data_IF_975629050101
#
_entry.id   IF_975629050101
#
_cell.length_a   1.000
_cell.length_b   1.000
_cell.length_c   1.000
_cell.angle_alpha   90.00
_cell.angle_beta   90.00
_cell.angle_gamma   90.00
#
_symmetry.space_group_name_H-M   'P 1'
#
loop_
_entity.id
_entity.type
_entity.pdbx_description
1 polymer ?
#
# COMPACT_ATOMS: atom_id res chain seq x y z
N UNK A 1 -17.37 20.19 6.92
CA UNK A 1 -16.63 21.35 5.51
C UNK A 1 -15.24 21.51 5.40
N UNK A 2 -15.21 20.09 4.56
CA UNK A 2 -13.50 20.09 3.20
C UNK A 2 -13.56 21.24 2.55
N UNK A 3 -12.80 22.00 2.98
CA UNK A 3 -12.79 22.87 2.33
C UNK A 3 -11.74 22.14 0.82
N UNK A 4 -12.04 22.42 -0.03
CA UNK A 4 -11.29 21.63 -1.34
C UNK A 4 -9.95 22.49 -1.71
N UNK A 5 -8.55 21.48 -1.48
CA UNK A 5 -7.58 22.24 -1.78
C UNK A 5 -7.43 23.19 -2.81
N UNK A 6 -6.95 24.27 -2.45
CA UNK A 6 -6.94 25.25 -4.09
C UNK A 6 -5.59 24.35 -5.10
N UNK A 7 -6.39 23.87 -6.19
CA UNK A 7 -5.55 23.05 -6.71
C UNK A 7 -4.87 24.04 -8.22
N UNK A 8 -5.22 24.75 -7.64
CA UNK A 8 -4.66 26.30 -9.06
C UNK A 8 -3.66 27.21 -8.79
N UNK A 9 -3.04 26.72 -7.30
CA UNK A 9 -1.76 27.40 -6.38
C UNK A 9 -1.12 26.94 -6.18
N UNK A 10 -0.07 26.60 -7.26
CA UNK A 10 1.32 26.03 -7.45
C UNK A 10 2.18 26.64 -6.90
N UNK A 11 2.01 26.75 -4.69
CA UNK A 11 3.30 27.60 -4.29
C UNK A 11 4.38 27.08 -4.06
N UNK A 12 5.52 27.45 -4.20
CA UNK A 12 6.86 27.08 -4.37
C UNK A 12 7.31 26.11 -3.43
N UNK A 13 6.43 26.16 -2.30
CA UNK A 13 6.60 25.04 -1.23
C UNK A 13 6.21 24.05 -0.67
N UNK A 14 5.41 23.75 -2.12
CA UNK A 14 4.30 22.49 -2.91
C UNK A 14 5.12 21.84 -3.87
N UNK A 15 5.66 22.44 -5.16
CA UNK A 15 6.69 22.05 -5.79
C UNK A 15 7.93 21.62 -4.71
N UNK A 16 8.47 22.27 -4.43
CA UNK A 16 9.73 22.19 -3.41
C UNK A 16 9.73 20.46 -2.37
N UNK A 17 8.18 20.51 -1.61
CA UNK A 17 8.10 19.20 -1.04
C UNK A 17 7.78 18.40 -2.02
N UNK A 18 7.39 18.25 -3.14
CA UNK A 18 7.01 16.70 -3.99
C UNK A 18 8.87 16.91 -4.67
N UNK A 19 9.75 17.18 -5.03
CA UNK A 19 10.90 17.74 -5.58
C UNK A 19 11.43 16.70 -4.39
N UNK A 20 11.35 17.04 -2.96
CA UNK A 20 11.94 16.18 -1.74
C UNK A 20 11.48 15.19 -1.72
N UNK A 21 10.20 14.78 -1.74
CA UNK A 21 9.60 13.55 -1.42
C UNK A 21 10.33 12.81 -2.78
N UNK A 22 10.37 13.06 -3.63
CA UNK A 22 10.39 12.66 -4.62
C UNK A 22 12.19 11.62 -4.89
N UNK A 23 13.08 13.14 -4.74
CA UNK A 23 14.39 12.78 -3.99
C UNK A 23 14.23 11.58 -3.08
N UNK A 24 14.15 11.89 -1.91
CA UNK A 24 14.23 10.73 -1.07
C UNK A 24 13.40 9.73 -1.55
N UNK A 25 12.49 9.35 -1.89
CA UNK A 25 11.60 8.14 -2.23
C UNK A 25 12.70 7.08 -3.52
N UNK A 26 13.49 8.22 -4.47
CA UNK A 26 14.46 7.70 -5.56
C UNK A 26 15.67 6.85 -4.85
N UNK A 27 15.94 8.22 -4.00
CA UNK A 27 17.54 7.69 -3.01
C UNK A 27 17.20 6.27 -2.24
N UNK A 28 16.06 5.84 -1.70
CA UNK A 28 16.12 5.01 -0.86
C UNK A 28 16.09 3.98 -1.83
N UNK A 29 15.16 3.97 -3.42
CA UNK A 29 15.64 2.98 -4.18
C UNK A 29 16.46 3.05 -4.86
N UNK A 30 17.44 3.44 -4.95
CA UNK A 30 18.82 3.91 -5.49
C UNK A 30 19.50 2.85 -4.43
N UNK A 31 20.10 3.13 -3.00
CA UNK A 31 20.02 3.10 -2.29
C UNK A 31 19.69 1.31 -1.81
N UNK A 32 18.73 0.51 -1.91
CA UNK A 32 17.97 -0.86 -1.80
C UNK A 32 18.96 -1.65 -3.30
N UNK A 33 18.80 -0.82 -4.67
CA UNK A 33 19.41 -0.97 -6.02
C UNK A 33 20.86 -1.46 -5.59
N UNK A 34 21.57 -0.34 -5.28
CA UNK A 34 22.94 -1.00 -4.74
C UNK A 34 23.64 -1.80 -3.66
N UNK A 35 22.28 -1.73 -2.86
CA UNK A 35 22.69 -2.97 -1.71
C UNK A 35 22.33 -4.49 -2.08
N UNK A 36 21.51 -4.28 -3.46
CA UNK A 36 21.10 -5.45 -3.28
C UNK A 36 22.33 -6.32 -4.04
N UNK A 37 22.97 -5.90 -4.73
CA UNK A 37 24.52 -6.42 -5.33
C UNK A 37 25.10 -7.05 -3.98
N UNK A 38 24.94 -6.65 -2.68
CA UNK A 38 25.29 -7.01 -1.64
C UNK A 38 24.75 -8.06 -0.84
N UNK A 39 24.08 -8.62 -0.95
CA UNK A 39 22.49 -9.30 -0.14
C UNK A 39 22.47 -10.77 -0.80
N UNK A 40 22.98 -11.86 -0.16
CA UNK A 40 23.36 -13.21 0.07
C UNK A 40 21.66 -13.83 -0.97
N UNK A 41 22.27 -14.26 -2.39
CA UNK A 41 21.53 -14.28 -3.26
C UNK A 41 21.39 -16.05 -3.22
N UNK A 42 22.02 -17.09 -2.60
CA UNK A 42 22.09 -18.27 -2.21
C UNK A 42 22.21 -18.84 -0.68
N UNK A 43 21.47 -19.87 0.17
CA UNK A 43 21.36 -19.93 1.15
C UNK A 43 20.02 -20.04 2.19
N UNK A 44 20.07 -20.07 3.61
CA UNK A 44 19.45 -19.79 4.46
C UNK A 44 18.46 -19.11 4.50
N UNK A 45 19.51 -17.56 4.49
CA UNK A 45 19.16 -16.21 4.78
C UNK A 45 18.38 -15.85 3.58
N UNK A 46 19.06 -16.26 2.21
CA UNK A 46 18.07 -15.97 0.60
C UNK A 46 16.81 -15.88 0.92
N UNK A 47 16.52 -17.02 1.35
CA UNK A 47 15.19 -17.46 1.75
C UNK A 47 14.27 -16.59 2.70
N UNK A 48 14.83 -16.12 3.28
CA UNK A 48 14.41 -15.18 5.17
C UNK A 48 13.68 -13.88 4.40
N UNK A 49 15.06 -13.65 3.34
CA UNK A 49 14.99 -12.05 2.55
C UNK A 49 13.56 -12.16 1.53
N UNK A 50 13.71 -13.52 0.87
CA UNK A 50 12.68 -13.53 0.03
C UNK A 50 10.85 -13.16 0.62
N UNK A 51 11.05 -13.34 2.11
CA UNK A 51 9.69 -13.61 2.24
C UNK A 51 9.54 -11.74 3.30
N UNK A 52 10.12 -11.35 3.85
CA UNK A 52 10.62 -9.97 4.38
C UNK A 52 9.64 -9.25 3.44
N UNK A 53 9.62 -9.01 2.09
CA UNK A 53 8.12 -8.31 1.59
C UNK A 53 7.21 -8.30 1.77
N UNK A 54 6.54 -9.74 1.49
CA UNK A 54 5.66 -10.33 2.31
C UNK A 54 4.68 -9.99 3.97
N UNK A 55 5.77 -9.98 4.46
CA UNK A 55 5.71 -9.73 5.65
C UNK A 55 5.74 -8.32 6.58
N UNK A 56 6.51 -7.25 5.49
CA UNK A 56 6.47 -5.99 5.72
C UNK A 56 4.99 -5.24 4.96
N UNK A 57 4.58 -6.09 4.37
CA UNK A 57 3.39 -5.67 3.15
C UNK A 57 2.42 -6.05 4.49
N UNK A 58 2.20 -7.03 5.34
CA UNK A 58 1.17 -7.91 5.81
C UNK A 58 1.21 -6.91 7.38
N UNK A 59 2.66 -6.50 7.57
CA UNK A 59 2.81 -5.80 8.86
C UNK A 59 2.31 -3.97 8.90
N UNK A 60 2.07 -3.82 7.87
CA UNK A 60 1.67 -2.73 7.57
C UNK A 60 0.44 -2.30 6.72
N UNK A 61 -0.14 -3.00 6.76
CA UNK A 61 -1.64 -3.55 5.86
C UNK A 61 -2.73 -3.68 7.08
N UNK A 62 -1.92 -4.77 8.23
CA UNK A 62 -3.28 -5.16 9.28
C UNK A 62 -3.46 -3.94 9.89
N UNK A 63 -2.49 -2.68 10.47
CA UNK A 63 -2.84 -1.92 10.97
C UNK A 63 -3.94 -0.62 9.91
N UNK A 64 -3.57 -0.76 8.86
CA UNK A 64 -4.57 0.07 8.11
C UNK A 64 -5.83 -0.33 8.03
N UNK A 65 -6.14 -1.27 7.76
CA UNK A 65 -7.64 -2.67 8.06
C UNK A 65 -8.03 -1.98 8.95
N UNK A 66 -7.19 -2.13 10.35
CA UNK A 66 -7.97 -1.86 11.93
C UNK A 66 -8.12 -0.68 11.95
N UNK A 67 -7.60 0.38 11.19
CA UNK A 67 -7.78 2.03 11.53
C UNK A 67 -8.87 2.45 10.56
N UNK A 68 -8.87 1.29 9.43
CA UNK A 68 -10.56 1.51 8.83
C UNK A 68 -12.13 1.69 9.61
N UNK A 69 -12.11 0.68 10.85
CA UNK A 69 -13.11 0.11 11.12
C UNK A 69 -13.96 -1.01 10.83
N UNK A 70 -15.04 -1.67 11.22
CA UNK A 70 -15.44 -2.70 10.92
C UNK A 70 -15.84 -2.99 9.47
N UNK A 71 -15.81 -1.85 8.75
CA UNK A 71 -15.95 -1.76 7.16
C UNK A 71 -14.99 -2.39 6.53
N UNK A 72 -13.84 -1.95 7.11
CA UNK A 72 -12.60 -2.10 6.62
C UNK A 72 -11.91 -3.36 6.74
N UNK A 73 -12.46 -4.08 7.86
CA UNK A 73 -11.83 -5.63 8.42
C UNK A 73 -12.88 -6.16 7.35
N UNK A 74 -14.04 -5.96 7.19
CA UNK A 74 -14.83 -6.75 5.92
C UNK A 74 -14.55 -6.55 4.72
N UNK A 75 -14.14 -5.54 4.32
CA UNK A 75 -13.52 -5.52 2.76
C UNK A 75 -12.49 -5.98 2.75
N UNK A 76 -11.18 -5.83 3.44
CA UNK A 76 -9.96 -6.67 3.53
C UNK A 76 -9.94 -7.97 3.74
N UNK A 77 -11.23 -8.75 4.21
CA UNK A 77 -11.60 -9.94 4.33
C UNK A 77 -12.05 -10.37 2.96
N UNK A 78 -13.24 -9.95 2.64
CA UNK A 78 -13.73 -10.42 1.06
C UNK A 78 -12.47 -10.14 -0.16
N UNK A 79 -11.60 -8.88 0.26
CA UNK A 79 -10.30 -8.72 -0.86
C UNK A 79 -9.93 -10.27 -0.76
N UNK A 80 -9.33 -11.03 0.51
CA UNK A 80 -8.87 -11.55 0.70
C UNK A 80 -9.51 -12.92 -0.28
N UNK A 81 -10.65 -13.26 0.62
CA UNK A 81 -11.29 -14.02 -0.06
C UNK A 81 -11.57 -14.58 -1.69
N UNK A 82 -11.88 -13.29 -2.14
CA UNK A 82 -11.97 -12.89 -3.66
C UNK A 82 -10.93 -13.21 -4.28
N UNK A 83 -9.88 -13.12 -3.68
CA UNK A 83 -8.53 -13.53 -4.20
C UNK A 83 -8.17 -14.86 -3.96
N UNK A 84 -8.30 -15.78 -3.10
CA UNK A 84 -8.42 -16.90 -3.23
C UNK A 84 -9.24 -17.91 -3.88
N UNK A 85 -10.46 -17.15 -4.18
CA UNK A 85 -11.84 -17.75 -4.98
C UNK A 85 -11.23 -17.47 -6.78
N UNK A 86 -10.82 -16.59 -7.09
CA UNK A 86 -10.95 -16.08 -8.69
C UNK A 86 -9.66 -16.05 -8.89
N UNK A 87 -8.01 -16.30 -7.96
CA UNK A 87 -7.37 -16.24 -8.35
C UNK A 87 -6.89 -14.91 -9.56
N UNK A 88 -7.75 -14.16 -9.75
CA UNK A 88 -7.33 -12.85 -10.36
C UNK A 88 -7.59 -11.59 -9.37
N UNK A 89 -6.11 -10.96 -9.63
CA UNK A 89 -5.69 -9.84 -9.04
C UNK A 89 -6.53 -8.69 -9.06
N UNK A 90 -6.86 -8.34 -10.28
CA UNK A 90 -7.73 -7.05 -11.12
C UNK A 90 -8.84 -7.22 -10.12
N UNK A 91 -9.45 -8.69 -10.04
CA UNK A 91 -10.80 -8.81 -9.65
C UNK A 91 -11.06 -9.14 -8.22
N UNK A 92 -9.73 -9.28 -7.15
CA UNK A 92 -10.18 -9.17 -5.83
C UNK A 92 -9.74 -8.09 -5.62
N UNK A 93 -9.17 -7.10 -6.07
CA UNK A 93 -9.20 -5.10 -5.53
C UNK A 93 -10.98 -4.95 -5.82
N UNK A 94 -10.86 -5.26 -7.15
CA UNK A 94 -12.33 -4.75 -7.60
C UNK A 94 -13.45 -4.65 -6.33
N UNK A 95 -13.33 -6.30 -6.32
CA UNK A 95 -14.62 -6.48 -5.34
C UNK A 95 -14.34 -6.10 -3.91
N UNK A 96 -12.96 -6.22 -3.50
CA UNK A 96 -12.59 -5.16 -2.32
C UNK A 96 -13.13 -4.16 -2.12
N UNK A 97 -12.56 -2.95 -2.85
CA UNK A 97 -12.77 -1.93 -3.20
C UNK A 97 -14.43 -1.33 -3.09
N UNK A 98 -15.54 -1.93 -3.68
CA UNK A 98 -17.04 -2.05 -4.19
C UNK A 98 -17.37 -2.56 -2.60
N UNK A 99 -17.20 -3.64 -2.06
CA UNK A 99 -17.61 -3.93 -0.38
C UNK A 99 -17.16 -3.04 0.57
N UNK A 100 -16.37 -2.64 0.26
CA UNK A 100 -15.88 -1.46 1.38
C UNK A 100 -16.25 -0.32 1.08
N UNK A 101 -16.56 0.73 -0.26
CA UNK A 101 -17.19 1.56 -0.54
C UNK A 101 -18.73 1.00 -0.31
N UNK A 102 -19.48 0.10 -0.78
CA UNK A 102 -20.59 -0.05 -0.21
C UNK A 102 -21.07 -0.45 1.08
N UNK A 103 -20.11 -0.62 1.96
CA UNK A 103 -20.31 -0.77 3.05
C UNK A 103 -20.11 0.59 3.71
N UNK A 104 -18.94 1.53 3.53
CA UNK A 104 -19.14 2.93 3.90
C UNK A 104 -20.12 4.19 3.60
N UNK A 105 -20.76 3.50 2.03
CA UNK A 105 -21.97 4.12 1.87
C UNK A 105 -23.37 3.54 2.97
N UNK A 106 -23.41 2.61 3.10
CA UNK A 106 -24.80 1.80 4.00
C UNK A 106 -24.81 1.91 5.61
N UNK A 107 -23.39 2.86 6.15
CA UNK A 107 -23.25 3.00 7.37
C UNK A 107 -22.66 4.08 7.71
N UNK A 108 -22.48 4.94 6.96
CA UNK A 108 -22.35 6.81 6.87
C UNK A 108 -23.26 7.27 7.09
#
# INVERSE_FOLDING_TARGET
>A
MMSFPDLTTFSTASVLTILGMAAVTYGMRLGGLLMADRLPQHGRWAHVLERLPGAVLISVWVPSALSAGPIGIAGAAATVITMIVVRNLFAAMVAGMVLVAAGRYFLG
#
